data_IF_083698548252
#
_entry.id   IF_083698548252
#
_cell.length_a   1.000
_cell.length_b   1.000
_cell.length_c   1.000
_cell.angle_alpha   90.00
_cell.angle_beta   90.00
_cell.angle_gamma   90.00
#
_symmetry.space_group_name_H-M   'P 1'
#
loop_
_entity.id
_entity.type
_entity.pdbx_description
1 polymer ?
#
# COMPACT_ATOMS: atom_id res chain seq x y z
N UNK A 1 12.69 -15.27 -0.97
CA UNK A 1 11.63 -15.18 -0.83
C UNK A 1 10.97 -13.60 -1.44
N UNK A 2 10.02 -13.50 -2.00
CA UNK A 2 9.78 -12.02 -2.81
C UNK A 2 8.78 -11.61 -1.59
N UNK A 3 8.81 -10.32 -1.89
CA UNK A 3 7.77 -9.47 -1.26
C UNK A 3 7.12 -8.64 -2.20
N UNK A 4 6.06 -8.62 -1.45
CA UNK A 4 4.62 -8.07 -2.69
C UNK A 4 3.73 -6.70 -1.90
N UNK A 5 3.47 -6.16 -2.42
CA UNK A 5 2.81 -4.56 -2.13
C UNK A 5 0.76 -5.15 -1.67
N UNK A 6 0.28 -5.40 -1.37
CA UNK A 6 -0.65 -5.88 -1.19
C UNK A 6 -1.80 -3.94 -0.52
N UNK A 7 -2.53 -3.27 -1.69
CA UNK A 7 -2.80 -2.10 -1.52
C UNK A 7 -4.26 -1.85 -1.72
N UNK A 8 -4.63 -1.33 -0.49
CA UNK A 8 -6.34 -1.80 -0.21
C UNK A 8 -6.89 -0.23 -1.05
N UNK A 9 -7.76 -0.52 -1.61
CA UNK A 9 -8.41 0.89 -2.46
C UNK A 9 -9.57 1.34 -2.08
N UNK A 10 -9.96 2.62 -1.68
CA UNK A 10 -11.09 2.93 -1.16
C UNK A 10 -11.60 4.11 -2.04
N UNK A 11 -12.68 3.93 -2.11
CA UNK A 11 -13.50 5.23 -2.62
C UNK A 11 -13.34 6.48 -1.94
N UNK A 12 -13.73 7.37 -2.68
CA UNK A 12 -13.20 8.70 -2.04
C UNK A 12 -14.42 9.36 -1.31
N UNK A 13 -15.76 8.97 -1.33
CA UNK A 13 -16.75 9.13 -0.44
C UNK A 13 -16.68 7.99 0.92
N UNK A 14 -15.81 7.17 0.80
CA UNK A 14 -15.47 6.54 1.70
C UNK A 14 -15.62 6.31 3.66
N UNK A 15 -16.53 6.78 4.27
CA UNK A 15 -16.69 7.29 5.37
C UNK A 15 -16.21 6.06 6.34
N UNK A 16 -15.36 6.49 7.42
CA UNK A 16 -14.84 5.40 8.21
C UNK A 16 -15.83 4.96 9.25
N UNK A 17 -16.96 5.31 9.84
CA UNK A 17 -17.87 5.22 10.25
C UNK A 17 -18.49 4.00 10.14
N UNK A 18 -18.22 3.58 8.92
CA UNK A 18 -18.80 2.21 8.39
C UNK A 18 -17.95 0.76 8.91
N UNK A 19 -16.90 0.84 9.71
CA UNK A 19 -16.01 0.37 10.22
C UNK A 19 -16.69 -0.20 11.55
N UNK A 20 -16.94 -0.93 11.70
CA UNK A 20 -17.54 -1.86 13.17
C UNK A 20 -16.43 -2.28 13.86
N UNK A 21 -16.35 -2.88 15.20
CA UNK A 21 -15.81 -3.45 15.98
C UNK A 21 -15.69 -4.69 15.33
N UNK A 22 -16.68 -5.53 14.90
CA UNK A 22 -16.48 -6.50 14.40
C UNK A 22 -15.13 -6.62 12.74
N UNK A 23 -14.93 -5.61 11.91
CA UNK A 23 -14.53 -5.33 11.07
C UNK A 23 -12.93 -5.34 11.74
N UNK A 24 -13.07 -4.42 12.88
CA UNK A 24 -11.38 -3.94 13.58
C UNK A 24 -10.94 -5.11 13.87
N UNK A 25 -12.07 -6.17 14.58
CA UNK A 25 -11.44 -7.44 15.10
C UNK A 25 -11.01 -8.36 13.88
N UNK A 26 -11.27 -8.34 12.92
CA UNK A 26 -10.93 -8.96 11.74
C UNK A 26 -9.36 -9.01 11.46
N UNK A 27 -9.45 -7.45 10.72
CA UNK A 27 -8.41 -6.69 10.82
C UNK A 27 -7.04 -6.88 11.82
N UNK A 28 -7.40 -7.08 12.88
CA UNK A 28 -6.30 -7.11 13.67
C UNK A 28 -6.25 -8.55 13.86
N UNK A 29 -7.06 -9.65 13.67
CA UNK A 29 -6.52 -11.18 13.90
C UNK A 29 -5.90 -11.39 12.62
N UNK A 30 -6.12 -11.18 11.67
CA UNK A 30 -5.52 -11.06 10.23
C UNK A 30 -3.83 -10.65 10.19
N UNK A 31 -3.55 -9.56 11.20
CA UNK A 31 -2.40 -8.98 11.38
C UNK A 31 -1.51 -9.84 11.88
N UNK A 32 -2.23 -10.50 13.24
CA UNK A 32 -1.62 -11.07 13.87
C UNK A 32 -1.26 -12.60 13.41
N UNK A 33 -2.13 -13.01 12.88
CA UNK A 33 -1.94 -14.49 11.77
C UNK A 33 -0.93 -14.23 10.96
N UNK A 34 -0.38 -12.83 10.11
CA UNK A 34 0.29 -12.94 9.54
C UNK A 34 1.79 -12.54 9.85
N UNK A 35 2.18 -11.47 10.89
CA UNK A 35 2.90 -11.54 12.03
C UNK A 35 3.34 -12.78 12.15
N UNK A 36 2.87 -13.96 12.75
CA UNK A 36 2.95 -15.55 13.44
C UNK A 36 3.18 -15.74 12.13
N UNK A 37 2.93 -16.33 11.08
CA UNK A 37 3.57 -16.86 9.73
C UNK A 37 4.80 -15.85 9.32
N UNK A 38 5.59 -14.69 10.00
CA UNK A 38 6.65 -14.22 9.41
C UNK A 38 6.19 -13.84 7.93
N UNK A 39 5.01 -13.43 7.58
CA UNK A 39 4.31 -12.45 6.38
C UNK A 39 4.32 -11.35 6.36
N UNK A 40 4.43 -10.67 7.56
CA UNK A 40 3.83 -9.16 7.13
C UNK A 40 5.23 -8.71 7.39
N UNK A 41 5.75 -7.77 7.11
CA UNK A 41 6.95 -6.34 6.71
C UNK A 41 6.33 -5.24 7.48
N UNK A 42 5.25 -5.07 7.17
CA UNK A 42 4.71 -3.19 7.08
C UNK A 42 3.24 -3.19 7.00
N UNK A 43 2.69 -2.72 8.05
CA UNK A 43 1.41 -2.15 7.52
C UNK A 43 0.78 -1.24 7.91
N UNK A 44 -0.11 -0.34 6.80
CA UNK A 44 -0.23 1.18 7.13
C UNK A 44 -1.56 1.76 6.46
N UNK A 45 -1.90 2.74 7.12
CA UNK A 45 -3.09 3.36 6.52
C UNK A 45 -2.35 4.23 5.72
N UNK A 46 -3.21 5.32 5.15
CA UNK A 46 -2.52 6.11 4.14
C UNK A 46 -4.17 7.39 4.81
N UNK A 47 -3.64 8.67 4.53
CA UNK A 47 -4.12 9.72 4.98
C UNK A 47 -5.30 9.81 3.68
N UNK A 48 -6.40 10.40 4.05
CA UNK A 48 -7.62 10.49 2.56
C UNK A 48 -6.79 11.76 1.46
N UNK A 49 -7.06 10.76 0.37
CA UNK A 49 -6.50 11.37 -0.73
C UNK A 49 -6.57 12.65 -0.74
N UNK A 50 -7.55 13.13 -0.48
CA UNK A 50 -8.07 14.80 -0.51
C UNK A 50 -7.08 15.49 0.36
N UNK A 51 -6.20 14.42 0.88
CA UNK A 51 -4.65 15.53 1.62
C UNK A 51 -3.73 15.30 0.96
N UNK A 52 -3.71 14.80 0.08
CA UNK A 52 -2.43 14.25 -1.35
C UNK A 52 -2.00 15.43 -1.55
N UNK A 53 -0.77 15.74 -2.15
CA UNK A 53 0.03 16.77 -3.13
C UNK A 53 0.59 16.09 -4.31
N UNK A 54 -0.05 16.64 -5.21
CA UNK A 54 1.07 16.09 -6.78
C UNK A 54 1.60 16.99 -7.35
N UNK A 55 2.94 16.22 -7.68
CA UNK A 55 3.57 17.35 -8.62
C UNK A 55 3.94 16.89 -10.17
N UNK A 56 3.84 17.85 -10.80
CA UNK A 56 3.90 17.23 -12.49
C UNK A 56 4.56 18.42 -13.21
N UNK A 57 6.04 17.85 -13.53
CA UNK A 57 6.48 18.71 -14.65
C UNK A 57 5.90 19.38 -15.74
N UNK A 58 6.12 20.45 -16.03
CA UNK A 58 5.39 21.50 -16.87
C UNK A 58 6.76 21.52 -18.23
N UNK A 59 6.21 22.03 -19.47
CA UNK A 59 7.03 21.85 -20.86
C UNK A 59 8.24 22.87 -20.41
N UNK A 60 7.71 23.94 -19.78
CA UNK A 60 9.23 24.81 -19.34
C UNK A 60 9.99 24.23 -18.13
N UNK A 61 9.70 22.86 -17.66
CA UNK A 61 10.74 22.48 -16.94
C UNK A 61 10.06 22.61 -15.42
N UNK A 62 9.52 23.97 -15.14
CA UNK A 62 8.94 24.15 -13.87
C UNK A 62 7.95 22.97 -13.42
N UNK A 63 7.82 22.70 -12.31
CA UNK A 63 6.94 22.11 -11.40
C UNK A 63 5.77 22.81 -10.86
N UNK A 64 4.52 22.17 -11.22
CA UNK A 64 3.71 22.43 -10.72
C UNK A 64 3.13 22.01 -9.92
N UNK A 65 2.57 22.39 -9.16
CA UNK A 65 2.29 21.39 -7.45
C UNK A 65 0.00 21.57 -7.77
N UNK A 66 -0.06 20.63 -7.29
CA UNK A 66 -1.25 20.96 -7.31
C UNK A 66 -2.00 19.98 -5.68
N UNK A 67 -3.01 19.96 -5.15
CA UNK A 67 -3.88 19.46 -3.88
C UNK A 67 -4.47 18.61 -4.87
N UNK A 68 -4.84 17.37 -3.95
CA UNK A 68 -5.47 15.92 -4.32
C UNK A 68 -4.20 15.16 -5.20
N UNK A 69 -4.98 14.03 -5.35
CA UNK A 69 -4.34 12.53 -5.62
C UNK A 69 -3.74 13.27 -7.41
N UNK A 70 -2.67 12.43 -7.77
CA UNK A 70 -1.93 12.45 -8.99
C UNK A 70 -3.26 12.02 -10.41
N UNK A 71 -4.33 10.93 -10.00
CA UNK A 71 -5.08 10.32 -11.00
C UNK A 71 -6.44 10.82 -10.53
N UNK A 72 -7.27 11.38 -11.34
CA UNK A 72 -8.44 12.12 -11.36
C UNK A 72 -9.11 10.40 -11.23
N UNK A 73 -9.73 9.65 -10.32
CA UNK A 73 -10.38 8.36 -10.13
C UNK A 73 -11.41 8.52 -8.83
N UNK A 74 -12.06 7.29 -8.91
CA UNK A 74 -13.00 7.71 -7.71
C UNK A 74 -12.48 6.70 -6.58
N UNK A 75 -11.35 5.95 -6.96
CA UNK A 75 -10.81 4.84 -5.85
C UNK A 75 -9.60 5.41 -5.71
N UNK A 76 -8.71 4.92 -4.33
CA UNK A 76 -7.75 5.25 -4.27
C UNK A 76 -6.79 4.68 -3.23
N UNK A 77 -5.50 4.07 -3.46
CA UNK A 77 -4.87 3.28 -1.61
C UNK A 77 -5.52 4.01 -0.65
N UNK A 78 -5.79 3.61 -0.02
CA UNK A 78 -6.43 4.25 1.24
C UNK A 78 -5.28 3.27 2.36
N UNK A 79 -4.24 2.15 2.58
CA UNK A 79 -3.68 1.69 2.98
C UNK A 79 -2.87 0.38 2.41
N UNK A 80 -1.94 -0.12 2.98
CA UNK A 80 -1.50 -1.08 2.32
C UNK A 80 -0.42 -2.03 3.24
N UNK A 81 -0.64 -3.12 2.73
CA UNK A 81 0.83 -4.08 3.42
C UNK A 81 1.78 -4.24 2.20
N UNK A 82 3.36 -4.91 3.19
CA UNK A 82 4.05 -5.18 2.74
C UNK A 82 4.41 -7.11 3.11
N UNK A 83 4.13 -7.96 2.53
CA UNK A 83 4.33 -9.04 2.94
C UNK A 83 5.29 -9.85 1.99
N UNK A 84 5.91 -11.00 2.84
CA UNK A 84 7.08 -11.59 2.20
C UNK A 84 5.90 -12.58 2.18
N UNK A 85 6.58 -13.53 0.85
CA UNK A 85 5.71 -14.95 0.24
C UNK A 85 6.68 -15.54 -0.73
N UNK A 86 6.23 -16.76 -0.60
CA UNK A 86 7.36 -17.51 -1.17
C UNK A 86 7.19 -17.34 -2.68
N UNK A 87 5.86 -17.23 -3.16
CA UNK A 87 5.54 -17.20 -4.53
C UNK A 87 3.99 -16.07 -5.03
N UNK A 88 3.66 -15.79 -5.85
CA UNK A 88 2.66 -14.39 -6.17
C UNK A 88 1.44 -15.57 -5.64
N UNK A 89 1.09 -16.42 -5.79
CA UNK A 89 0.29 -17.36 -5.24
C UNK A 89 -0.04 -17.54 -3.75
N UNK A 90 0.92 -17.88 -2.78
CA UNK A 90 0.62 -17.51 -1.22
C UNK A 90 0.45 -16.03 -0.90
N UNK A 91 0.78 -15.06 -1.73
CA UNK A 91 0.87 -13.73 -1.99
C UNK A 91 -0.97 -13.45 -2.22
N UNK A 92 -1.34 -13.79 -3.11
CA UNK A 92 -2.61 -14.01 -3.27
C UNK A 92 -3.85 -14.81 -2.16
N UNK A 93 -3.28 -15.66 -1.61
CA UNK A 93 -3.89 -16.10 -0.19
C UNK A 93 -4.39 -15.23 1.05
N UNK A 94 -3.08 -14.75 1.36
CA UNK A 94 -2.88 -13.34 2.23
C UNK A 94 -4.07 -12.38 1.39
N UNK A 95 -3.74 -11.72 0.38
CA UNK A 95 -4.78 -10.84 -0.14
C UNK A 95 -6.31 -10.89 -0.37
N UNK A 96 -6.41 -12.23 -0.29
CA UNK A 96 -8.04 -12.20 -0.42
C UNK A 96 -8.75 -12.47 1.15
N UNK A 97 -7.13 -12.84 2.60
CA UNK A 97 -7.92 -12.29 3.51
C UNK A 97 -8.10 -10.98 3.84
N UNK A 98 -6.88 -10.35 3.11
CA UNK A 98 -7.15 -9.03 3.02
C UNK A 98 -8.34 -8.29 2.91
N UNK A 99 -8.79 -8.75 1.65
CA UNK A 99 -9.71 -8.37 0.99
C UNK A 99 -10.85 -8.26 1.65
N UNK A 100 -11.16 -9.53 2.00
CA UNK A 100 -12.26 -9.62 3.21
C UNK A 100 -12.77 -8.92 4.64
N UNK A 101 -11.37 -8.98 5.02
CA UNK A 101 -11.63 -8.77 6.58
C UNK A 101 -11.63 -6.72 6.42
N UNK A 102 -11.34 -6.29 5.10
CA UNK A 102 -11.25 -5.00 5.00
C UNK A 102 -11.89 -4.32 4.11
N UNK A 103 -13.35 -5.36 3.58
CA UNK A 103 -14.13 -5.16 3.06
C UNK A 103 -14.27 -4.09 2.00
N UNK A 104 -12.88 -4.36 0.56
CA UNK A 104 -12.37 -3.11 -0.60
C UNK A 104 -11.61 -4.52 -0.78
N UNK A 105 -11.84 -3.43 -2.49
CA UNK A 105 -10.86 -4.04 -3.41
C UNK A 105 -9.30 -4.35 -2.97
N UNK A 106 -8.82 -5.29 -3.56
CA UNK A 106 -6.78 -5.17 -3.32
C UNK A 106 -6.28 -5.06 -4.56
N UNK A 107 -5.40 -4.92 -4.62
CA UNK A 107 -4.15 -4.55 -5.60
C UNK A 107 -2.72 -5.68 -5.30
N UNK A 108 -2.29 -6.63 -5.92
CA UNK A 108 -0.92 -7.48 -5.37
C UNK A 108 -0.14 -6.97 -6.63
N UNK A 109 1.16 -6.38 -6.11
CA UNK A 109 2.23 -6.55 -6.79
C UNK A 109 3.72 -6.32 -6.05
N UNK A 110 4.30 -7.50 -6.92
CA UNK A 110 5.72 -7.76 -6.69
C UNK A 110 6.31 -6.26 -6.76
N UNK A 111 6.91 -6.22 -5.37
CA UNK A 111 8.77 -5.61 -5.41
C UNK A 111 9.62 -5.83 -5.87
N UNK A 112 10.14 -4.99 -6.86
CA UNK A 112 11.62 -5.26 -7.62
C UNK A 112 12.14 -4.32 -6.86
N UNK A 113 12.90 -4.92 -5.83
CA UNK A 113 13.99 -4.18 -5.30
C UNK A 113 15.24 -3.59 -6.15
N UNK A 114 15.32 -2.07 -5.74
CA UNK A 114 16.80 -1.68 -6.90
C UNK A 114 18.09 -1.61 -5.35
N UNK A 115 18.88 -2.29 -5.72
CA UNK A 115 20.08 -2.06 -4.96
C UNK A 115 20.51 -1.17 -4.64
N UNK A 116 21.18 -0.11 -3.54
CA UNK A 116 21.39 1.00 -3.52
C UNK A 116 22.75 1.05 -4.63
N UNK A 117 23.48 2.70 -5.42
CA UNK A 117 24.14 2.38 -6.48
C UNK A 117 26.03 1.78 -5.46
N UNK A 118 26.53 1.48 -5.81
CA UNK A 118 27.87 1.16 -5.36
C UNK A 118 28.70 2.20 -5.43
N UNK A 119 29.44 2.56 -4.08
CA UNK A 119 30.05 3.87 -3.86
C UNK A 119 31.55 3.39 -3.99
N UNK A 120 31.91 4.13 -5.03
CA UNK A 120 33.31 4.56 -4.98
C UNK A 120 34.16 4.01 -3.96
N UNK A 121 35.52 3.33 -4.11
CA UNK A 121 36.44 3.69 -2.62
C UNK A 121 37.10 5.14 -2.67
N UNK A 122 36.81 5.57 -1.39
CA UNK A 122 37.53 6.78 -1.36
C UNK A 122 36.33 7.50 -2.26
N UNK A 123 35.12 7.44 -2.82
CA UNK A 123 33.63 8.58 -2.97
C UNK A 123 33.16 9.05 -2.01
N UNK A 124 32.48 10.04 -1.23
CA UNK A 124 31.79 9.92 -0.17
C UNK A 124 30.33 10.20 -0.90
N UNK A 125 30.43 10.14 -1.13
CA UNK A 125 28.97 10.20 -0.77
C UNK A 125 28.79 11.24 -0.78
#
# INVERSE_FOLDING_TARGET
MSQYLVAIYRSDDYDPSVETEAMMEEIHALNREMIAAGARKLACGLSPAGNAKSLRKQPDGKLLVTDGPYTETKEHIGGFWILEAADLDEALAWARKGAIACRAPVEVREILFRPAPTQEPGGSK
#
